data_IF_930538731298
#
_entry.id   IF_930538731298
#
_cell.length_a   1.000
_cell.length_b   1.000
_cell.length_c   1.000
_cell.angle_alpha   90.00
_cell.angle_beta   90.00
_cell.angle_gamma   90.00
#
_symmetry.space_group_name_H-M   'P 1'
#
loop_
_entity.id
_entity.type
_entity.pdbx_description
1 polymer ?
#
# COMPACT_ATOMS: atom_id res chain seq x y z
N UNK A 1 -1.60 17.93 1.88
CA UNK A 1 -2.62 17.51 0.52
C UNK A 1 -3.26 16.35 0.39
N UNK A 2 -5.25 16.41 0.58
CA UNK A 2 -5.77 15.52 0.02
C UNK A 2 -5.10 14.68 -1.29
N UNK A 3 -5.22 13.33 -1.55
CA UNK A 3 -4.75 12.98 -2.79
C UNK A 3 -5.24 12.35 -3.23
N UNK A 4 -6.62 11.65 -2.27
CA UNK A 4 -7.84 10.63 -2.76
C UNK A 4 -8.64 10.45 -1.90
N UNK A 5 -9.88 10.38 -1.81
CA UNK A 5 -11.14 10.37 -1.37
C UNK A 5 -11.98 8.92 -1.75
N UNK A 6 -12.23 8.36 -1.33
CA UNK A 6 -13.29 7.52 -1.30
C UNK A 6 -14.49 7.23 -0.09
N UNK A 7 -15.40 6.61 -0.76
CA UNK A 7 -16.77 6.58 0.24
C UNK A 7 -16.23 6.76 1.82
N UNK A 8 -15.39 6.18 2.34
CA UNK A 8 -15.14 5.88 3.61
C UNK A 8 -13.91 6.73 4.03
N UNK A 9 -12.33 6.81 3.51
CA UNK A 9 -11.15 6.70 3.53
C UNK A 9 -11.12 8.57 2.80
N UNK A 10 -9.85 8.87 3.55
CA UNK A 10 -9.56 10.15 2.75
C UNK A 10 -7.45 9.47 2.85
N UNK A 11 -7.18 9.57 2.09
CA UNK A 11 -5.59 9.48 1.84
C UNK A 11 -4.97 10.47 1.16
N UNK A 12 -4.34 11.07 2.37
CA UNK A 12 -3.19 12.25 2.07
C UNK A 12 -1.55 12.19 2.68
N UNK A 13 -1.32 13.15 1.86
CA UNK A 13 0.39 13.16 2.68
C UNK A 13 0.22 12.98 3.99
N UNK A 14 1.38 12.40 4.50
CA UNK A 14 1.89 12.36 5.64
C UNK A 14 2.71 13.24 6.27
N UNK A 15 2.68 13.88 7.72
CA UNK A 15 3.52 14.67 8.25
C UNK A 15 3.83 14.18 10.01
N UNK A 16 5.11 15.39 10.48
CA UNK A 16 5.61 14.43 11.58
C UNK A 16 4.58 14.44 12.96
N UNK A 17 3.37 15.25 12.53
CA UNK A 17 2.01 15.23 13.19
C UNK A 17 1.62 13.69 13.50
N UNK A 18 1.76 12.94 12.40
CA UNK A 18 1.19 11.56 11.85
C UNK A 18 2.09 10.49 12.69
N UNK A 19 3.06 10.91 13.19
CA UNK A 19 3.91 9.81 14.33
C UNK A 19 3.35 8.57 14.95
N UNK A 20 2.70 9.53 16.24
CA UNK A 20 1.92 8.25 17.22
C UNK A 20 0.95 7.32 16.48
N UNK A 21 0.25 7.79 15.78
CA UNK A 21 -0.98 7.06 14.45
C UNK A 21 -0.40 6.10 14.25
N UNK A 22 0.74 6.32 13.15
CA UNK A 22 1.36 5.25 12.53
C UNK A 22 2.64 4.31 13.10
N UNK A 23 3.03 4.90 14.69
CA UNK A 23 3.74 4.15 15.66
C UNK A 23 2.72 2.99 16.34
N UNK A 24 1.56 3.65 16.24
CA UNK A 24 0.65 2.44 16.73
C UNK A 24 0.28 1.09 15.47
N UNK A 25 0.17 1.49 14.32
CA UNK A 25 0.40 0.63 13.54
C UNK A 25 1.48 0.14 13.04
N UNK A 26 2.82 0.54 13.21
CA UNK A 26 4.09 -0.05 12.54
C UNK A 26 4.97 -0.47 13.60
N UNK A 27 4.81 -0.48 14.70
CA UNK A 27 5.43 -1.23 16.17
C UNK A 27 4.33 -2.35 16.15
N UNK A 28 3.29 -2.53 16.18
CA UNK A 28 2.87 -3.51 15.97
C UNK A 28 2.88 -4.77 15.30
N UNK A 29 3.68 -5.96 16.02
CA UNK A 29 4.08 -6.95 15.94
C UNK A 29 3.21 -7.99 15.03
N UNK A 30 2.06 -8.17 15.33
CA UNK A 30 0.97 -8.80 14.34
C UNK A 30 1.10 -8.52 13.14
N UNK A 31 0.78 -7.39 12.99
CA UNK A 31 0.81 -6.08 11.93
C UNK A 31 2.39 -6.46 11.06
N UNK A 32 3.38 -6.25 11.76
CA UNK A 32 4.43 -6.23 11.21
C UNK A 32 5.56 -7.64 11.32
N UNK A 33 4.42 -8.58 11.67
CA UNK A 33 5.24 -9.75 11.28
C UNK A 33 6.05 -10.75 10.67
N UNK A 34 5.69 -10.05 9.13
CA UNK A 34 6.17 -10.45 7.68
C UNK A 34 7.33 -9.64 7.60
N UNK A 35 7.95 -8.26 8.26
CA UNK A 35 9.12 -8.05 8.56
C UNK A 35 10.22 -8.38 9.43
N UNK A 36 11.69 -8.28 8.58
CA UNK A 36 12.68 -8.98 8.77
C UNK A 36 13.30 -8.10 10.47
N UNK A 37 12.25 -7.24 10.79
CA UNK A 37 12.52 -6.15 12.14
C UNK A 37 11.78 -5.77 12.46
N UNK A 38 11.76 -5.00 13.78
CA UNK A 38 11.06 -4.45 14.23
C UNK A 38 10.83 -2.88 14.33
N UNK A 39 9.69 -2.36 14.56
CA UNK A 39 9.50 -0.76 14.14
C UNK A 39 9.43 0.11 15.49
N UNK A 40 10.78 -0.02 15.80
CA UNK A 40 10.87 1.55 16.96
C UNK A 40 11.10 3.13 16.51
N UNK A 41 10.87 4.00 17.32
CA UNK A 41 10.42 5.16 16.93
C UNK A 41 11.30 5.85 15.88
N UNK A 42 13.07 5.24 15.77
CA UNK A 42 13.50 5.76 15.13
C UNK A 42 13.27 5.44 13.60
N UNK A 43 12.75 3.79 13.17
CA UNK A 43 12.26 3.56 11.98
C UNK A 43 10.92 4.48 11.74
N UNK A 44 10.10 4.44 12.27
CA UNK A 44 8.84 5.37 12.13
C UNK A 44 9.04 7.09 11.33
N UNK A 45 9.92 7.59 12.68
CA UNK A 45 10.23 8.90 12.06
C UNK A 45 10.90 8.60 10.56
N UNK A 46 11.92 7.85 10.23
CA UNK A 46 12.48 7.46 8.93
C UNK A 46 11.29 7.15 8.36
N UNK A 47 10.64 6.67 8.35
CA UNK A 47 9.26 6.31 7.07
C UNK A 47 8.72 7.09 6.85
N UNK A 48 8.10 8.20 8.21
CA UNK A 48 7.39 9.08 7.56
C UNK A 48 8.29 10.34 6.49
N UNK A 49 9.48 10.26 7.12
CA UNK A 49 10.27 11.82 6.25
C UNK A 49 10.76 10.82 4.84
N UNK A 50 10.85 9.89 4.21
CA UNK A 50 11.12 8.96 3.24
C UNK A 50 9.70 9.01 2.58
N UNK A 51 8.67 9.08 3.19
CA UNK A 51 7.57 9.36 2.22
C UNK A 51 7.09 10.56 1.54
N UNK A 52 7.59 11.25 3.07
CA UNK A 52 7.68 13.33 2.55
C UNK A 52 8.66 13.72 1.66
N UNK A 53 9.33 12.82 1.15
CA UNK A 53 10.55 13.01 0.37
C UNK A 53 10.52 12.27 -0.66
N UNK A 54 9.38 11.33 -0.83
CA UNK A 54 9.05 10.37 -1.81
C UNK A 54 7.99 11.53 -3.00
N UNK A 55 6.95 11.93 -2.06
CA UNK A 55 5.78 13.39 -2.45
C UNK A 55 7.04 14.46 -3.30
N UNK A 56 7.64 14.82 -2.59
CA UNK A 56 9.18 15.99 -3.21
C UNK A 56 9.16 15.71 -4.62
N UNK A 57 10.21 14.22 -4.46
CA UNK A 57 10.29 13.51 -5.26
C UNK A 57 10.20 12.86 -7.03
N UNK A 58 8.68 12.46 -6.29
CA UNK A 58 7.69 11.48 -7.58
C UNK A 58 6.08 12.25 -7.51
N UNK A 59 6.02 13.32 -6.48
CA UNK A 59 4.82 13.05 -6.27
C UNK A 59 3.86 11.78 -6.16
N UNK A 60 4.08 11.07 -5.40
CA UNK A 60 3.59 9.97 -4.80
C UNK A 60 4.36 9.21 -3.68
N UNK A 61 3.45 8.73 -2.54
CA UNK A 61 4.71 7.77 -1.75
C UNK A 61 3.20 6.88 -0.68
N UNK A 62 3.64 6.45 0.21
CA UNK A 62 2.70 5.76 1.33
C UNK A 62 1.79 6.80 1.72
N UNK A 63 0.84 7.18 1.92
CA UNK A 63 -0.61 8.68 2.33
C UNK A 63 -1.07 7.72 3.42
N UNK A 64 -1.51 8.58 4.16
CA UNK A 64 -1.98 8.40 5.64
C UNK A 64 -3.65 8.08 5.38
N UNK A 65 -3.69 7.01 5.64
CA UNK A 65 -5.18 6.35 5.58
C UNK A 65 -6.34 7.15 6.52
N UNK A 66 -6.94 7.42 6.29
CA UNK A 66 -7.79 8.39 7.42
C UNK A 66 -9.39 8.40 7.18
N UNK A 67 -10.04 8.15 8.40
CA UNK A 67 -11.23 7.96 8.25
C UNK A 67 -11.72 8.95 7.66
N UNK A 68 -12.98 9.02 6.67
CA UNK A 68 -13.76 10.51 6.74
C UNK A 68 -14.78 11.12 7.35
N UNK A 69 -15.35 10.14 8.57
CA UNK A 69 -16.14 10.52 9.62
C UNK A 69 -15.51 10.64 11.04
N UNK A 70 -14.18 10.81 11.67
CA UNK A 70 -13.52 10.74 12.29
C UNK A 70 -12.22 11.81 11.86
N UNK A 71 -11.94 11.85 10.85
CA UNK A 71 -10.50 12.05 10.57
C UNK A 71 -9.36 11.30 11.25
N UNK A 72 -9.47 10.18 12.42
CA UNK A 72 -8.82 9.10 12.47
C UNK A 72 -7.69 8.90 11.37
N UNK A 73 -6.22 8.90 11.76
CA UNK A 73 -5.54 7.67 11.24
C UNK A 73 -5.66 6.34 11.24
N UNK A 74 -6.11 5.37 10.22
CA UNK A 74 -5.78 3.86 10.55
C UNK A 74 -4.94 3.28 10.10
N UNK A 75 -3.97 3.59 9.38
CA UNK A 75 -2.76 3.15 8.74
C UNK A 75 -1.82 3.78 7.76
N UNK A 76 -1.00 3.15 6.94
CA UNK A 76 -0.73 3.55 5.24
C UNK A 76 -1.16 3.27 3.97
N UNK A 77 -1.16 3.69 3.29
CA UNK A 77 -1.76 2.98 1.58
C UNK A 77 -0.77 3.69 0.70
N UNK A 78 -0.31 3.75 -0.30
CA UNK A 78 0.40 4.28 -1.41
C UNK A 78 0.69 3.35 -2.52
N UNK A 79 1.37 4.40 -3.40
CA UNK A 79 2.26 3.56 -4.67
C UNK A 79 4.09 4.24 -4.23
N UNK A 80 4.70 2.91 -4.49
CA UNK A 80 6.11 3.14 -4.08
C UNK A 80 7.30 2.82 -5.07
N UNK A 81 8.05 3.08 -5.39
CA UNK A 81 9.01 2.29 -6.35
C UNK A 81 9.94 1.23 -5.44
N UNK A 82 9.96 0.00 -5.34
CA UNK A 82 10.66 -1.07 -4.76
C UNK A 82 11.32 -1.94 -5.65
N UNK A 83 12.48 -2.72 -5.13
CA UNK A 83 13.24 -3.75 -5.35
C UNK A 83 12.55 -4.79 -5.27
N UNK A 84 11.37 -5.70 -6.23
CA UNK A 84 11.29 -6.57 -6.08
C UNK A 84 11.58 -7.84 -7.63
N UNK A 85 12.40 -8.63 -6.30
CA UNK A 85 13.52 -9.73 -7.35
C UNK A 85 14.13 -9.38 -8.01
N UNK A 86 15.31 -8.38 -7.61
CA UNK A 86 16.36 -7.60 -8.67
C UNK A 86 15.53 -6.47 -9.26
N UNK A 87 14.23 -6.41 -9.14
CA UNK A 87 13.96 -5.11 -10.70
C UNK A 87 12.94 -4.13 -9.58
N UNK A 88 13.31 -2.49 -10.47
CA UNK A 88 12.37 -1.80 -9.36
C UNK A 88 11.16 -1.68 -10.24
N UNK A 89 9.94 -2.10 -9.50
CA UNK A 89 8.73 -1.44 -9.62
C UNK A 89 7.79 -1.09 -9.06
N UNK A 90 6.85 -0.48 -9.60
CA UNK A 90 5.88 0.41 -8.78
C UNK A 90 5.09 -0.57 -8.07
N UNK A 91 4.81 -0.28 -7.02
CA UNK A 91 4.31 -1.30 -5.64
C UNK A 91 3.39 0.08 -5.46
N UNK A 92 2.06 -1.18 -4.72
CA UNK A 92 0.99 -0.46 -4.02
C UNK A 92 1.05 -1.53 -2.70
N UNK A 93 1.35 -0.52 -1.66
CA UNK A 93 1.76 -0.80 -0.04
C UNK A 93 0.54 -0.53 0.49
N UNK A 94 0.42 -1.48 1.37
CA UNK A 94 -0.60 -1.13 2.72
C UNK A 94 -0.63 -1.81 4.05
N UNK A 95 -0.52 -0.72 4.98
CA UNK A 95 -0.90 -1.44 6.45
C UNK A 95 -1.96 -0.57 7.41
N UNK A 96 -2.75 -1.43 7.80
CA UNK A 96 -4.24 -0.89 8.18
C UNK A 96 -3.83 -1.64 10.13
N UNK A 97 -3.98 -0.58 10.96
CA UNK A 97 -4.29 -1.27 12.16
C UNK A 97 -5.31 -1.84 12.78
N UNK A 98 -5.22 -2.65 13.48
CA UNK A 98 -5.70 -4.16 14.06
C UNK A 98 -6.70 -3.82 14.19
N UNK A 99 -7.35 -2.79 15.18
CA UNK A 99 -8.88 -2.43 15.40
C UNK A 99 -9.75 -2.46 13.93
N UNK A 100 -8.83 -1.64 12.98
CA UNK A 100 -9.59 -1.60 11.87
C UNK A 100 -9.58 -2.48 10.35
N UNK A 101 -9.02 -3.55 11.19
CA UNK A 101 -8.81 -4.94 10.10
C UNK A 101 -10.12 -5.65 9.55
N UNK A 102 -10.14 -6.39 8.80
CA UNK A 102 -11.19 -7.01 8.39
C UNK A 102 -12.35 -6.47 7.84
N UNK A 103 -12.64 -5.00 8.06
CA UNK A 103 -13.75 -3.58 7.85
C UNK A 103 -13.58 -3.91 5.97
N UNK A 104 -12.64 -3.90 5.12
CA UNK A 104 -12.86 -3.87 3.76
C UNK A 104 -11.17 -2.64 3.72
N UNK A 105 -10.91 -2.00 4.70
CA UNK A 105 -10.43 -0.72 4.53
C UNK A 105 -9.07 -0.57 3.34
N UNK A 106 -8.17 -2.05 3.99
CA UNK A 106 -6.99 -1.92 3.16
C UNK A 106 -7.29 -2.23 1.32
N UNK A 107 -8.46 -2.84 1.33
CA UNK A 107 -8.81 -3.37 0.09
C UNK A 107 -9.27 -2.04 -0.79
N UNK A 108 -9.93 -1.04 -0.22
CA UNK A 108 -10.77 -0.12 -0.47
C UNK A 108 -9.93 0.99 -0.84
N UNK A 109 -8.94 1.26 -0.21
CA UNK A 109 -7.25 2.00 0.09
C UNK A 109 -6.70 1.55 -1.49
N UNK A 110 -6.04 0.51 -1.22
CA UNK A 110 -5.59 -0.66 -2.63
C UNK A 110 -6.29 0.19 -3.79
N UNK A 111 -7.39 -0.21 -4.04
CA UNK A 111 -8.41 0.05 -5.48
C UNK A 111 -8.17 1.78 -5.92
N UNK A 112 -8.49 2.13 -4.53
CA UNK A 112 -8.21 3.90 -4.44
C UNK A 112 -7.04 4.14 -5.79
N UNK A 113 -5.58 3.61 -4.57
CA UNK A 113 -4.53 4.04 -5.20
C UNK A 113 -4.22 3.13 -6.55
N UNK A 114 -4.67 2.23 -6.96
CA UNK A 114 -4.52 1.73 -7.93
C UNK A 114 -5.10 2.43 -8.92
N UNK A 115 -6.13 3.04 -9.32
CA UNK A 115 -7.13 3.80 -10.13
C UNK A 115 -6.15 5.42 -10.09
N UNK A 116 -6.13 5.93 -9.01
CA UNK A 116 -5.49 7.05 -8.99
C UNK A 116 -3.92 6.48 -9.49
N UNK A 117 -2.78 5.79 -9.60
CA UNK A 117 -1.67 5.41 -10.03
C UNK A 117 -2.18 5.22 -12.20
N UNK A 118 -3.13 4.35 -12.46
CA UNK A 118 -3.11 4.17 -13.56
C UNK A 118 -3.93 5.58 -14.55
N UNK A 119 -4.73 6.43 -13.55
CA UNK A 119 -5.17 7.72 -14.05
C UNK A 119 -3.91 9.06 -14.37
N UNK A 120 -3.35 9.20 -13.10
CA UNK A 120 -2.27 9.94 -12.95
C UNK A 120 -0.61 9.89 -13.68
N UNK A 121 -0.09 8.62 -13.44
CA UNK A 121 1.21 7.90 -14.02
C UNK A 121 0.92 7.59 -15.20
N UNK A 122 2.38 7.51 -15.82
CA UNK A 122 2.30 6.63 -17.13
C UNK A 122 2.86 4.67 -17.03
N UNK A 123 2.73 4.80 -15.56
CA UNK A 123 2.63 3.25 -15.72
C UNK A 123 2.01 2.03 -16.29
N UNK A 124 2.86 1.43 -17.13
CA UNK A 124 1.84 0.34 -17.56
C UNK A 124 1.27 -0.70 -16.55
N UNK A 125 1.72 -1.22 -15.95
CA UNK A 125 1.87 -1.66 -14.56
C UNK A 125 1.82 -1.85 -13.27
N UNK A 126 1.35 -2.32 -12.33
CA UNK A 126 1.71 -1.95 -10.64
C UNK A 126 1.31 -3.18 -10.03
N UNK A 127 2.40 -3.46 -9.53
CA UNK A 127 2.51 -4.84 -8.29
C UNK A 127 1.97 -4.51 -6.85
N UNK A 128 2.11 -5.55 -6.26
CA UNK A 128 1.60 -5.90 -5.23
C UNK A 128 2.67 -7.12 -4.42
N UNK A 129 3.90 -7.11 -3.67
CA UNK A 129 4.58 -8.75 -3.04
C UNK A 129 4.49 -8.50 -1.59
N UNK A 130 4.24 -10.02 -1.01
CA UNK A 130 4.71 -10.32 0.15
C UNK A 130 4.84 -11.23 0.14
N UNK A 131 5.70 -12.15 1.67
CA UNK A 131 6.09 -13.41 1.77
C UNK A 131 4.65 -14.11 1.41
N UNK A 132 4.92 -15.49 1.00
CA UNK A 132 3.80 -16.28 0.56
C UNK A 132 2.80 -16.88 1.43
N UNK A 133 3.10 -16.57 2.83
CA UNK A 133 2.86 -16.66 4.11
C UNK A 133 1.70 -15.17 4.47
N UNK A 134 1.51 -14.60 3.98
CA UNK A 134 0.92 -13.18 4.43
C UNK A 134 -0.22 -13.55 3.53
N UNK A 135 -1.68 -13.99 3.77
CA UNK A 135 -2.71 -14.58 3.25
C UNK A 135 -3.69 -13.71 3.23
N UNK A 136 -3.64 -12.33 4.29
CA UNK A 136 -4.45 -11.29 3.84
C UNK A 136 -3.82 -10.26 2.72
N UNK A 137 -2.75 -9.94 2.85
CA UNK A 137 -1.97 -9.14 1.77
C UNK A 137 -2.47 -9.61 0.05
N UNK A 138 -2.14 -10.65 0.74
CA UNK A 138 -2.57 -11.74 -0.89
C UNK A 138 -3.83 -11.36 -1.25
N UNK A 139 -5.03 -11.66 -0.42
CA UNK A 139 -6.13 -11.19 -0.65
C UNK A 139 -6.90 -9.90 -0.73
N UNK A 140 -6.16 -8.70 -0.28
CA UNK A 140 -5.91 -7.57 -1.00
C UNK A 140 -5.50 -7.66 -1.92
N UNK A 141 -4.45 -8.20 -2.47
CA UNK A 141 -3.93 -7.44 -3.81
C UNK A 141 -4.58 -8.69 -5.21
N UNK A 142 -5.66 -9.76 -4.87
CA UNK A 142 -6.65 -10.49 -6.10
C UNK A 142 -7.67 -9.87 -5.55
N UNK A 143 -8.20 -9.10 -4.52
CA UNK A 143 -9.34 -7.70 -4.49
C UNK A 143 -9.17 -6.58 -5.21
N UNK A 144 -8.11 -6.20 -5.33
CA UNK A 144 -7.46 -5.40 -5.86
C UNK A 144 -7.12 -5.02 -7.72
N UNK A 145 -7.53 -6.81 -7.84
CA UNK A 145 -7.08 -7.40 -9.62
C UNK A 145 -6.35 -7.62 -10.16
N UNK A 146 -5.30 -7.43 -9.07
CA UNK A 146 -4.15 -8.34 -9.27
C UNK A 146 -4.04 -9.86 -9.30
N UNK A 147 -3.24 -10.31 -10.05
CA UNK A 147 -2.69 -11.87 -10.71
C UNK A 147 -1.61 -11.93 -9.71
N UNK A 148 -1.14 -13.85 -9.54
CA UNK A 148 -0.30 -14.01 -9.38
C UNK A 148 0.54 -14.58 -10.37
N UNK A 149 1.69 -13.55 -10.51
CA UNK A 149 3.26 -13.29 -11.75
C UNK A 149 4.06 -14.04 -11.39
N UNK A 150 4.25 -14.33 -10.41
CA UNK A 150 5.36 -15.37 -10.25
C UNK A 150 6.10 -14.96 -8.73
N UNK A 151 6.67 -16.31 -7.73
CA UNK A 151 7.23 -16.07 -6.72
C UNK A 151 8.50 -16.11 -7.01
N UNK A 152 10.00 -16.24 -5.72
CA UNK A 152 10.89 -16.25 -5.63
C UNK A 152 11.20 -16.46 -4.33
N UNK A 153 12.61 -16.58 -4.30
CA UNK A 153 13.04 -16.95 -2.49
C UNK A 153 13.99 -15.62 -2.56
N UNK A 154 13.48 -15.32 -1.41
CA UNK A 154 14.34 -13.08 -1.20
C UNK A 154 15.67 -13.93 -0.12
N UNK A 155 15.77 -12.70 0.55
CA UNK A 155 17.37 -12.94 0.67
C UNK A 155 17.40 -13.48 2.44
N UNK A 156 15.75 -13.69 2.74
CA UNK A 156 15.89 -14.20 4.20
C UNK A 156 15.10 -15.96 3.75
N UNK A 157 15.82 -16.10 2.79
CA UNK A 157 15.20 -17.69 2.49
C UNK A 157 13.61 -17.73 2.48
N UNK A 158 13.28 -17.13 2.14
CA UNK A 158 11.34 -16.88 2.27
C UNK A 158 10.82 -17.04 0.94
N UNK A 159 9.88 -17.26 0.74
CA UNK A 159 8.87 -17.68 -0.65
C UNK A 159 8.26 -16.40 -0.65
N UNK A 160 8.83 -15.20 -1.69
CA UNK A 160 7.91 -14.02 -1.85
C UNK A 160 7.17 -14.39 -3.01
N UNK A 161 5.58 -13.91 -3.03
CA UNK A 161 4.76 -13.65 -4.08
C UNK A 161 4.43 -12.97 -4.82
N UNK A 162 4.84 -12.68 -5.91
CA UNK A 162 4.87 -10.99 -6.81
C UNK A 162 3.31 -11.17 -7.37
N UNK A 163 2.35 -9.92 -7.29
CA UNK A 163 0.87 -9.79 -7.69
C UNK A 163 1.34 -8.65 -8.69
N UNK A 164 0.22 -8.52 -9.55
CA UNK A 164 0.52 -7.17 -10.50
C UNK A 164 -1.27 -7.21 -11.72
N UNK A 165 -1.14 -6.14 -11.88
CA UNK A 165 -2.11 -5.87 -12.40
C UNK A 165 -1.58 -4.76 -13.54
N UNK A 166 -2.26 -5.44 -14.88
CA UNK A 166 -1.69 -4.85 -16.26
C UNK A 166 -2.57 -3.40 -15.93
N UNK A 167 -2.58 -2.07 -16.93
CA UNK A 167 -3.31 -1.06 -17.41
C UNK A 167 -4.46 -1.73 -18.17
N UNK A 168 -4.32 -1.97 -19.05
CA UNK A 168 -4.79 -2.61 -20.23
C UNK A 168 -6.07 -3.57 -19.53
N UNK A 169 -5.61 -4.45 -18.51
CA UNK A 169 -6.29 -5.22 -17.76
C UNK A 169 -7.76 -4.55 -16.84
N UNK A 170 -7.10 -3.19 -16.28
CA UNK A 170 -7.83 -1.96 -15.33
C UNK A 170 -8.76 -1.52 -16.04
N UNK A 171 -8.45 -1.07 -17.27
CA UNK A 171 -9.23 -0.44 -18.31
C UNK A 171 -10.45 -1.20 -18.72
N UNK A 172 -10.10 -2.68 -19.27
CA UNK A 172 -10.65 -3.74 -19.78
C UNK A 172 -12.17 -3.79 -18.46
N UNK A 173 -11.91 -3.63 -17.28
CA UNK A 173 -12.57 -3.82 -16.34
C UNK A 173 -13.52 -3.00 -15.83
N UNK A 174 -12.92 -1.57 -15.84
CA UNK A 174 -13.87 -0.41 -16.23
C UNK A 174 -14.92 -0.02 -17.05
N UNK A 175 -14.54 -0.63 -18.03
CA UNK A 175 -15.29 -0.39 -19.32
C UNK A 175 -16.75 -1.35 -19.01
N UNK A 176 -16.43 -2.52 -18.32
CA UNK A 176 -17.24 -3.82 -17.91
C UNK A 176 -18.84 -3.46 -16.52
N UNK A 177 -18.15 -2.07 -16.08
CA UNK A 177 -18.81 -1.57 -15.06
C UNK A 177 -19.39 -0.07 -14.59
N UNK A 178 -19.24 0.38 -15.79
CA UNK A 178 -19.86 1.69 -16.47
C UNK A 178 -20.65 1.62 -17.25
N UNK A 179 -21.45 0.74 -17.60
CA UNK A 179 -22.65 0.64 -18.44
C UNK A 179 -24.10 0.52 -17.42
#
# INVERSE_FOLDING_TARGET
>A
MIMIETNRLLLREMGPEDFDALYAVLADSDIMQHYPYTFDEARVRNWINKNIERYRVFGFGLWAVCLQSSGEMIGDCGLTMQRIGGTILPEIGYHIAKAHQRRGYAKEAAQAVRDWTFARTPFGMVYSYMKQSNLPSAAVARANGMTLLREYTDAEQEQTAVYGISRTDWETRNMKHGT
#
